data_IF_725284927527
#
_entry.id   IF_725284927527
#
_cell.length_a   1.000
_cell.length_b   1.000
_cell.length_c   1.000
_cell.angle_alpha   90.00
_cell.angle_beta   90.00
_cell.angle_gamma   90.00
#
_symmetry.space_group_name_H-M   'P 1'
#
loop_
_entity.id
_entity.type
_entity.pdbx_description
1 polymer ?
#
# COMPACT_ATOMS: atom_id res chain seq x y z
N UNK A 1 3.61 2.94 -0.71
CA UNK A 1 4.87 2.88 -0.76
C UNK A 1 5.06 2.19 -2.74
N UNK A 2 5.95 2.75 -3.47
CA UNK A 2 5.78 2.64 -4.91
C UNK A 2 7.42 2.11 -5.15
N UNK A 3 7.61 1.09 -5.88
CA UNK A 3 9.30 0.78 -6.52
C UNK A 3 9.10 1.24 -7.57
N UNK A 4 10.20 2.03 -8.39
CA UNK A 4 10.26 2.39 -10.12
C UNK A 4 9.66 1.77 -11.02
N UNK A 5 9.50 0.47 -10.39
CA UNK A 5 9.27 -0.79 -12.01
C UNK A 5 7.36 -0.40 -11.94
N UNK A 6 6.90 -0.24 -10.92
CA UNK A 6 5.12 0.15 -10.50
C UNK A 6 4.57 1.75 -10.74
N UNK A 7 6.09 2.09 -11.45
CA UNK A 7 5.29 3.63 -11.54
C UNK A 7 4.24 3.78 -12.78
N UNK A 8 3.85 3.34 -13.51
CA UNK A 8 2.79 2.44 -14.28
C UNK A 8 1.33 2.52 -13.20
N UNK A 9 1.55 1.63 -13.02
CA UNK A 9 0.40 1.62 -11.60
C UNK A 9 0.00 2.84 -10.70
N UNK A 10 0.90 2.99 -10.02
CA UNK A 10 0.75 4.76 -9.24
C UNK A 10 0.28 5.61 -9.96
N UNK A 11 0.73 5.63 -11.43
CA UNK A 11 0.01 6.94 -12.17
C UNK A 11 -1.70 6.81 -12.42
N UNK A 12 -1.70 5.23 -12.13
CA UNK A 12 -3.16 4.97 -12.92
C UNK A 12 -3.93 5.23 -11.24
N UNK A 13 -3.40 4.96 -10.10
CA UNK A 13 -3.91 5.45 -8.95
C UNK A 13 -4.53 6.88 -8.91
N UNK A 14 -3.11 7.91 -9.43
CA UNK A 14 -3.08 9.17 -9.31
C UNK A 14 -4.43 9.35 -10.38
N UNK A 15 -4.73 8.61 -11.47
CA UNK A 15 -5.65 8.97 -12.46
C UNK A 15 -7.09 8.78 -11.56
N UNK A 16 -6.72 7.75 -10.71
CA UNK A 16 -8.45 7.79 -9.84
C UNK A 16 -8.52 8.48 -8.89
N UNK A 17 -7.43 8.82 -8.28
CA UNK A 17 -7.66 9.95 -7.77
C UNK A 17 -8.63 11.48 -8.16
N UNK A 18 -8.21 11.56 -9.04
CA UNK A 18 -8.44 13.04 -9.74
C UNK A 18 -10.06 12.33 -10.59
N UNK A 19 -10.90 11.40 -10.48
CA UNK A 19 -11.44 10.88 -11.09
C UNK A 19 -12.93 11.34 -10.29
N UNK A 20 -13.43 12.54 -10.88
CA UNK A 20 -14.63 13.11 -10.10
C UNK A 20 -16.11 11.84 -9.89
N UNK A 21 -15.99 10.98 -10.49
CA UNK A 21 -16.64 9.56 -10.31
C UNK A 21 -16.41 8.36 -9.21
N UNK A 22 -14.86 8.72 -8.75
CA UNK A 22 -14.35 7.89 -7.55
C UNK A 22 -14.06 8.92 -6.59
N UNK A 23 -14.92 8.11 -5.38
CA UNK A 23 -14.35 8.91 -4.11
C UNK A 23 -12.87 8.09 -3.80
N UNK A 24 -11.94 8.36 -4.36
CA UNK A 24 -10.59 7.84 -4.35
C UNK A 24 -9.59 9.29 -3.43
N UNK A 25 -9.07 8.95 -2.41
CA UNK A 25 -8.54 10.21 -1.84
C UNK A 25 -7.14 10.07 -1.04
N UNK A 26 -5.98 9.77 -1.29
CA UNK A 26 -5.03 9.85 -0.85
C UNK A 26 -3.72 10.84 -0.62
N UNK A 27 -2.84 10.69 0.13
CA UNK A 27 -1.61 11.67 0.57
C UNK A 27 -0.65 10.76 -0.72
N UNK A 28 0.21 10.95 -1.74
CA UNK A 28 1.03 10.66 -2.03
C UNK A 28 2.84 11.22 -0.77
N UNK A 29 2.87 9.68 -1.13
CA UNK A 29 4.46 10.04 0.30
C UNK A 29 5.47 8.94 -0.37
N UNK A 30 5.01 8.77 -1.24
CA UNK A 30 6.22 8.10 -2.34
C UNK A 30 7.69 8.87 -2.42
N UNK A 31 8.59 8.22 -1.94
CA UNK A 31 10.13 8.54 -2.52
C UNK A 31 9.92 8.59 -3.75
N UNK A 32 10.20 9.91 -4.27
CA UNK A 32 10.46 9.96 -6.00
C UNK A 32 12.15 9.91 -6.02
N UNK A 33 12.80 9.49 -7.67
CA UNK A 33 14.12 9.41 -7.97
C UNK A 33 14.65 10.74 -7.59
N UNK A 34 14.73 11.23 -6.59
CA UNK A 34 15.64 12.54 -6.62
C UNK A 34 16.21 12.14 -5.35
N UNK A 35 15.36 11.19 -4.81
CA UNK A 35 16.70 10.65 -3.56
C UNK A 35 17.46 9.56 -4.09
N UNK A 36 18.10 9.82 -4.55
CA UNK A 36 20.00 9.20 -4.93
C UNK A 36 20.70 9.30 -3.90
N UNK A 37 20.47 8.21 -2.87
CA UNK A 37 21.39 8.29 -1.44
C UNK A 37 21.14 6.46 -1.45
N UNK A 38 22.20 6.13 -0.97
CA UNK A 38 22.48 4.72 -0.22
C UNK A 38 22.57 4.97 1.12
N UNK A 39 22.48 6.17 1.35
CA UNK A 39 22.52 6.35 2.91
C UNK A 39 21.59 5.91 3.78
N UNK A 40 20.94 5.03 4.59
CA UNK A 40 20.02 4.29 4.66
C UNK A 40 19.14 5.12 5.67
N UNK A 41 20.26 5.65 6.75
CA UNK A 41 19.21 6.79 7.98
C UNK A 41 18.76 8.07 7.12
N UNK A 42 19.92 8.30 6.05
CA UNK A 42 18.51 9.80 5.16
C UNK A 42 17.48 9.03 4.54
N UNK A 43 17.54 7.94 3.83
CA UNK A 43 16.03 7.43 3.20
C UNK A 43 15.08 6.96 4.23
N UNK A 44 15.34 6.71 5.54
CA UNK A 44 14.40 6.50 6.35
C UNK A 44 13.54 7.82 6.99
N UNK A 45 14.57 8.50 7.16
CA UNK A 45 14.11 9.81 7.84
C UNK A 45 13.49 10.40 6.60
N UNK A 46 13.76 10.71 5.34
CA UNK A 46 12.45 11.04 4.16
C UNK A 46 11.05 10.30 4.24
N UNK A 47 11.21 9.04 4.13
CA UNK A 47 10.08 8.15 4.42
C UNK A 47 9.03 8.64 5.89
N UNK A 48 9.91 8.93 7.11
CA UNK A 48 8.82 9.58 8.14
C UNK A 48 8.57 11.04 7.67
N UNK A 49 9.15 11.64 7.23
CA UNK A 49 8.83 12.97 7.04
C UNK A 49 7.55 12.46 5.83
N UNK A 50 7.19 11.80 4.96
CA UNK A 50 6.23 11.32 4.40
C UNK A 50 4.84 10.68 4.57
N UNK A 51 5.54 9.82 5.60
CA UNK A 51 3.95 8.85 6.17
C UNK A 51 3.43 9.93 7.33
N UNK A 52 4.59 10.00 8.15
CA UNK A 52 3.91 11.36 9.00
C UNK A 52 2.26 11.73 8.29
N UNK A 53 2.29 12.70 7.47
CA UNK A 53 1.48 13.40 7.06
C UNK A 53 0.13 12.66 6.62
N UNK A 54 0.32 11.02 6.28
CA UNK A 54 -0.85 10.00 5.50
C UNK A 54 -1.57 9.23 6.33
N UNK A 55 -1.20 8.71 7.71
CA UNK A 55 -1.65 8.11 8.60
C UNK A 55 -2.07 6.56 8.14
N UNK A 56 -2.01 6.27 7.05
CA UNK A 56 -2.18 5.19 6.06
C UNK A 56 -1.05 4.95 4.80
N UNK A 57 -0.63 3.61 5.01
CA UNK A 57 0.37 3.30 3.90
C UNK A 57 -0.20 2.24 2.86
N UNK A 58 -0.48 2.37 1.24
CA UNK A 58 -0.67 2.09 0.59
C UNK A 58 0.59 0.86 -0.40
N UNK A 59 0.69 -0.16 -0.33
CA UNK A 59 1.27 -1.24 -0.97
C UNK A 59 1.02 -1.48 -2.06
N UNK A 60 1.86 -1.26 -3.21
CA UNK A 60 1.56 -1.85 -4.24
C UNK A 60 2.26 -3.27 -4.53
N UNK A 61 1.72 -4.09 -4.81
CA UNK A 61 2.63 -5.62 -4.16
C UNK A 61 2.34 -6.48 -6.32
N UNK A 62 3.39 -6.55 -6.84
CA UNK A 62 3.78 -7.47 -7.45
C UNK A 62 4.29 -8.42 -7.71
N UNK A 63 4.93 -9.22 -8.95
CA UNK A 63 5.66 -10.11 -8.44
C UNK A 63 7.13 -9.68 -7.93
N UNK A 64 8.02 -8.99 -8.15
CA UNK A 64 9.25 -8.49 -8.03
C UNK A 64 8.86 -7.88 -6.11
N UNK A 65 7.92 -7.41 -5.89
CA UNK A 65 7.81 -6.75 -4.55
C UNK A 65 8.40 -6.62 -3.74
N UNK A 66 9.07 -8.15 -3.21
CA UNK A 66 9.69 -9.10 -2.54
C UNK A 66 10.63 -8.91 -2.40
N UNK A 67 11.40 -9.30 -4.08
CA UNK A 67 13.33 -9.34 -3.99
C UNK A 67 13.62 -7.87 -4.50
N UNK A 68 12.97 -6.82 -4.21
CA UNK A 68 13.44 -5.32 -4.83
C UNK A 68 13.18 -4.40 -3.59
N UNK A 69 13.65 -4.47 -2.69
CA UNK A 69 13.33 -4.16 -1.50
C UNK A 69 13.91 -3.32 -0.05
N UNK A 70 15.01 -3.00 -0.12
CA UNK A 70 15.27 -2.30 0.77
C UNK A 70 14.27 -0.81 0.86
N UNK A 71 14.22 -0.24 -0.55
CA UNK A 71 13.40 1.51 -0.17
C UNK A 71 11.68 0.66 0.08
N UNK A 72 10.96 -0.51 -0.25
CA UNK A 72 10.09 -0.82 0.24
C UNK A 72 9.78 -1.36 1.48
N UNK A 73 11.10 -2.13 2.14
CA UNK A 73 10.97 -2.08 3.29
C UNK A 73 11.93 -1.18 4.23
N UNK A 74 12.41 -0.66 3.96
CA UNK A 74 12.36 0.99 4.99
C UNK A 74 10.98 1.80 4.78
N UNK A 75 10.16 1.87 3.54
CA UNK A 75 8.80 2.18 3.92
C UNK A 75 7.77 1.52 5.06
N UNK A 76 7.88 0.68 4.36
CA UNK A 76 7.12 -0.59 5.43
C UNK A 76 7.73 -0.40 7.06
N UNK A 77 8.83 -0.32 7.24
CA UNK A 77 9.56 -0.20 8.72
C UNK A 77 9.01 1.03 9.14
N UNK A 78 9.07 2.14 8.40
CA UNK A 78 8.32 3.36 8.89
C UNK A 78 7.16 3.45 9.15
N UNK A 79 6.49 2.90 8.78
CA UNK A 79 4.72 2.68 8.08
C UNK A 79 4.33 2.18 9.86
N UNK A 80 5.01 0.63 9.75
CA UNK A 80 4.62 0.32 10.87
C UNK A 80 4.82 0.76 12.49
N UNK A 81 6.25 1.67 12.38
CA UNK A 81 6.63 2.28 13.85
C UNK A 81 5.68 3.81 13.85
N UNK A 82 4.83 4.17 12.87
CA UNK A 82 4.08 5.18 12.88
C UNK A 82 2.94 4.86 13.00
N UNK A 83 2.77 3.13 13.25
CA UNK A 83 1.24 3.09 13.18
C UNK A 83 0.09 3.13 12.52
N UNK A 84 0.82 2.85 11.17
CA UNK A 84 -0.05 3.59 9.98
C UNK A 84 -1.20 2.34 9.59
N UNK A 85 -1.95 2.25 8.93
CA UNK A 85 -3.08 1.27 8.63
C UNK A 85 -2.60 1.15 6.95
N UNK A 86 -2.40 -0.16 7.41
CA UNK A 86 -1.48 -0.91 6.25
C UNK A 86 -2.19 -1.56 5.03
N UNK A 87 -2.52 -1.06 3.93
CA UNK A 87 -3.44 -1.85 2.83
C UNK A 87 -2.16 -2.64 1.77
N UNK A 88 -1.97 -3.75 1.48
CA UNK A 88 -1.47 -4.42 0.45
C UNK A 88 -2.50 -4.83 -0.77
N UNK A 89 -2.05 -4.14 -2.23
CA UNK A 89 -2.88 -4.19 -2.96
C UNK A 89 -1.88 -4.94 -3.84
N UNK A 90 -2.98 -5.98 -4.25
CA UNK A 90 -2.17 -7.00 -5.49
C UNK A 90 -2.41 -6.73 -6.82
N UNK A 91 -1.25 -6.40 -7.46
CA UNK A 91 -1.10 -6.40 -8.97
C UNK A 91 -1.93 -7.38 -9.65
N UNK A 92 -1.85 -8.76 -9.14
CA UNK A 92 -2.38 -9.55 -10.06
C UNK A 92 -3.66 -9.79 -9.81
N UNK A 93 -4.62 -9.26 -9.00
CA UNK A 93 -6.21 -9.18 -8.99
C UNK A 93 -6.83 -9.91 -7.96
N UNK A 94 -5.29 -10.78 -7.04
CA UNK A 94 -6.52 -10.92 -5.65
C UNK A 94 -6.35 -10.58 -4.73
N UNK A 95 -7.31 -11.04 -4.12
CA UNK A 95 -8.53 -10.47 -3.16
C UNK A 95 -8.26 -10.48 -1.80
N UNK A 96 -7.12 -11.61 -1.54
CA UNK A 96 -6.53 -11.96 -0.48
C UNK A 96 -4.88 -11.63 -0.50
N UNK A 97 -4.34 -12.50 0.63
CA UNK A 97 -2.81 -12.88 0.81
C UNK A 97 -2.34 -13.67 -0.01
N UNK A 98 -1.56 -13.32 -0.74
CA UNK A 98 -0.75 -13.97 -1.54
C UNK A 98 0.85 -13.80 -1.10
N UNK A 99 1.00 -15.32 -0.51
CA UNK A 99 2.30 -15.08 0.12
C UNK A 99 3.35 -14.96 -0.76
N UNK A 100 3.16 -15.52 -1.95
CA UNK A 100 4.35 -16.25 -2.87
C UNK A 100 5.47 -14.27 -3.30
N UNK A 101 4.13 -13.60 -3.20
CA UNK A 101 4.31 -12.49 -3.52
C UNK A 101 4.53 -11.33 -2.47
N UNK A 102 4.18 -11.28 -1.44
CA UNK A 102 3.47 -10.53 -0.60
C UNK A 102 5.03 -10.19 0.29
N UNK A 103 5.85 -9.02 0.36
CA UNK A 103 7.12 -8.99 1.39
C UNK A 103 6.61 -9.28 2.86
N UNK A 104 7.39 -9.94 3.18
CA UNK A 104 7.63 -10.73 5.05
C UNK A 104 6.90 -9.76 6.00
N UNK A 105 7.95 -8.43 5.37
CA UNK A 105 7.52 -7.45 6.51
C UNK A 105 5.61 -7.04 6.52
N UNK A 106 5.00 -6.85 5.68
CA UNK A 106 3.48 -6.83 5.91
C UNK A 106 2.73 -8.34 5.83
N UNK A 107 3.23 -8.88 6.19
CA UNK A 107 2.43 -10.48 6.62
C UNK A 107 2.51 -10.77 7.80
N UNK A 108 1.52 -11.24 8.29
CA UNK A 108 1.17 -11.25 9.81
C UNK A 108 1.08 -10.25 11.07
N UNK A 109 0.39 -8.72 10.36
CA UNK A 109 0.58 -7.89 11.24
C UNK A 109 -0.63 -6.87 11.60
N UNK A 110 -1.87 -8.01 10.79
CA UNK A 110 -3.02 -7.09 11.09
C UNK A 110 -3.43 -6.61 10.09
N UNK A 111 -2.81 -6.56 8.46
CA UNK A 111 -2.63 -6.04 7.50
C UNK A 111 -3.79 -5.60 6.51
N UNK A 112 -4.48 -5.41 5.55
CA UNK A 112 -5.48 -6.19 4.74
C UNK A 112 -4.90 -6.02 3.41
N UNK A 113 -5.42 -7.01 2.21
CA UNK A 113 -5.04 -6.97 1.39
C UNK A 113 -6.32 -6.91 0.19
N UNK A 114 -6.22 -6.25 -1.06
CA UNK A 114 -7.30 -5.79 -2.07
C UNK A 114 -6.28 -6.40 -3.08
N UNK A 115 -7.75 -6.79 -4.11
CA UNK A 115 -6.35 -6.40 -5.92
C UNK A 115 -6.90 -4.61 -5.82
N UNK A 116 -5.90 -4.79 -7.38
CA UNK A 116 -5.89 -3.66 -7.75
C UNK A 116 -7.09 -3.17 -8.86
N UNK A 117 -8.07 -2.20 -7.68
CA UNK A 117 -8.87 -1.99 -8.41
C UNK A 117 -9.74 -0.58 -7.58
N UNK A 118 -10.36 0.29 -8.67
CA UNK A 118 -10.13 1.73 -7.56
C UNK A 118 -11.36 1.49 -6.77
N UNK A 119 -12.36 0.87 -6.80
CA UNK A 119 -13.49 0.71 -5.99
C UNK A 119 -13.01 0.35 -4.37
N UNK A 120 -12.65 -0.72 -4.64
CA UNK A 120 -12.35 -2.09 -3.45
C UNK A 120 -11.23 -1.22 -2.49
N UNK A 121 -10.31 -0.47 -3.54
CA UNK A 121 -9.08 0.37 -2.62
C UNK A 121 -8.92 1.81 -2.34
N UNK A 122 -10.43 2.60 -3.26
CA UNK A 122 -10.87 3.79 -1.79
C UNK A 122 -11.23 3.07 -1.02
N UNK A 123 -12.49 2.16 -0.64
CA UNK A 123 -12.89 1.74 0.11
C UNK A 123 -12.09 0.95 1.06
N UNK A 124 -11.07 0.77 1.05
CA UNK A 124 -10.16 0.52 2.41
C UNK A 124 -9.00 1.14 3.12
N UNK A 125 -8.98 2.07 2.05
CA UNK A 125 -8.20 3.44 2.32
C UNK A 125 -9.08 4.21 3.46
N UNK A 126 -11.03 4.64 2.83
CA UNK A 126 -11.07 4.99 3.68
C UNK A 126 -11.84 4.54 4.96
N UNK A 127 -12.00 2.91 4.93
CA UNK A 127 -12.97 2.60 5.98
C UNK A 127 -12.27 1.30 6.71
N UNK A 128 -10.83 1.08 6.55
CA UNK A 128 -9.77 -0.54 7.07
C UNK A 128 -9.20 0.70 8.03
N UNK A 129 -9.57 0.08 9.61
CA UNK A 129 -8.50 0.52 10.54
C UNK A 129 -7.69 -1.12 11.08
N UNK A 130 -6.35 -0.75 11.26
CA UNK A 130 -5.64 -1.81 11.63
C UNK A 130 -5.83 -2.56 12.37
N UNK A 131 -6.09 -4.06 12.20
CA UNK A 131 -6.22 -4.77 13.81
C UNK A 131 -4.56 -4.79 14.20
N UNK A 132 -5.07 -5.06 15.63
CA UNK A 132 -4.35 -5.19 16.91
C UNK A 132 -3.66 -6.32 17.12
N UNK A 133 -3.53 -7.74 15.75
CA UNK A 133 -3.36 -8.54 15.99
C UNK A 133 -2.05 -9.42 15.04
N UNK A 134 -1.89 -10.65 14.61
CA UNK A 134 -1.04 -11.06 13.76
C UNK A 134 -1.74 -11.54 12.31
N UNK A 135 -3.25 -11.07 12.84
CA UNK A 135 -4.12 -11.68 10.90
C UNK A 135 -3.45 -11.26 9.86
N UNK A 136 -4.12 -11.59 8.53
CA UNK A 136 -3.87 -11.20 7.47
C UNK A 136 -5.76 -11.14 7.25
N UNK A 137 -5.91 -9.80 6.80
CA UNK A 137 -7.05 -9.26 6.54
C UNK A 137 -7.45 -9.43 4.94
N UNK A 138 -9.31 -9.56 4.44
CA UNK A 138 -9.18 -9.31 3.17
C UNK A 138 -10.74 -9.14 2.90
N UNK A 139 -11.47 -8.23 2.77
CA UNK A 139 -12.81 -8.57 2.23
C UNK A 139 -13.70 -9.66 2.21
N UNK A 140 -14.88 -9.69 2.44
CA UNK A 140 -15.33 -10.73 2.29
C UNK A 140 -16.84 -10.43 1.36
N UNK A 141 -17.32 -11.42 0.53
CA UNK A 141 -18.06 -11.16 -0.78
C UNK A 141 -18.99 -10.37 -0.82
N UNK A 142 -19.55 -9.92 0.12
CA UNK A 142 -20.53 -9.04 0.07
C UNK A 142 -20.59 -7.46 -0.22
N UNK A 143 -19.30 -7.16 0.61
CA UNK A 143 -18.55 -5.47 0.41
C UNK A 143 -18.33 -5.78 -1.09
N UNK A 144 -17.41 -6.78 -1.95
CA UNK A 144 -17.54 -6.31 -3.31
C UNK A 144 -18.92 -6.39 -4.19
N UNK A 145 -19.80 -7.08 -3.91
CA UNK A 145 -21.44 -7.15 -4.38
C UNK A 145 -21.83 -5.35 -4.03
N UNK A 146 -21.85 -5.41 -2.81
CA UNK A 146 -22.13 -4.06 -2.30
C UNK A 146 -21.44 -2.35 -3.13
N UNK A 147 -20.04 -2.45 -3.28
CA UNK A 147 -19.25 -1.75 -4.50
C UNK A 147 -19.67 -2.04 -5.58
N UNK A 148 -20.60 -2.70 -6.45
CA UNK A 148 -20.79 -3.07 -7.91
C UNK A 148 -19.62 -4.65 -8.32
N UNK A 149 -19.12 -5.15 -7.87
CA UNK A 149 -18.44 -6.54 -8.31
C UNK A 149 -19.28 -7.43 -8.81
#
# INVERSE_FOLDING_TARGET
GFISTDIHNYRLMLAWKENKNIDFNFTDCQLNGEINSENEAYIKRKCRERINMAGKYVMLIGQDTKSKHKYVRWEAEVAIEKNCTIIGVNLDGSRQLVRDTCPPIIRDIGAIFVPFSPSIVAYAIENYEMANDNGNYHYKDNVYKNLGY
#
